data_IF_439978122557
#
_entry.id   IF_439978122557
#
_cell.length_a   1.000
_cell.length_b   1.000
_cell.length_c   1.000
_cell.angle_alpha   90.00
_cell.angle_beta   90.00
_cell.angle_gamma   90.00
#
_symmetry.space_group_name_H-M   'P 1'
#
loop_
_entity.id
_entity.type
_entity.pdbx_description
1 polymer ?
#
# COMPACT_ATOMS: atom_id res chain seq x y z
N UNK A 1 34.54 9.28 62.50
CA UNK A 1 34.96 8.25 61.73
C UNK A 1 33.90 7.67 60.95
N UNK A 2 34.27 7.25 59.74
CA UNK A 2 33.57 6.31 58.27
C UNK A 2 31.46 6.35 58.88
N UNK A 3 30.99 6.91 57.83
CA UNK A 3 29.83 6.15 57.20
C UNK A 3 29.77 5.16 56.33
N UNK A 4 29.67 4.13 56.39
CA UNK A 4 29.19 2.94 55.35
C UNK A 4 28.26 3.69 54.21
N UNK A 5 28.54 3.38 53.19
CA UNK A 5 27.57 4.00 51.99
C UNK A 5 27.31 1.76 50.94
N UNK A 6 26.04 1.87 51.40
CA UNK A 6 25.30 0.76 50.64
C UNK A 6 25.24 0.82 49.27
N UNK A 7 26.28 0.71 48.08
CA UNK A 7 25.59 0.60 46.68
C UNK A 7 25.13 -0.56 46.81
N UNK A 8 23.45 -0.41 45.99
CA UNK A 8 22.76 -1.35 45.57
C UNK A 8 22.96 -1.28 44.07
N UNK A 9 23.78 -2.15 43.33
CA UNK A 9 24.14 -3.23 42.37
C UNK A 9 22.56 -3.11 41.40
N UNK A 10 22.01 -2.82 41.37
CA UNK A 10 20.82 -3.74 40.02
C UNK A 10 21.73 -3.97 38.54
N UNK A 11 21.74 -5.49 38.74
CA UNK A 11 22.47 -6.13 37.21
C UNK A 11 21.08 -6.66 36.95
N UNK A 12 21.21 -5.07 35.80
CA UNK A 12 20.14 -6.09 34.66
C UNK A 12 20.46 -7.02 33.69
N UNK A 13 19.93 -7.83 34.45
CA UNK A 13 19.86 -9.33 32.68
C UNK A 13 19.49 -9.23 32.29
N UNK A 14 20.21 -8.93 30.93
CA UNK A 14 19.72 -7.95 29.47
C UNK A 14 19.26 -9.80 28.53
N UNK A 15 17.79 -10.13 29.01
CA UNK A 15 17.85 -11.50 28.24
C UNK A 15 18.27 -11.34 26.42
N UNK A 16 19.27 -11.64 26.35
CA UNK A 16 19.70 -12.40 24.94
C UNK A 16 18.97 -12.61 23.90
N UNK A 17 17.97 -11.81 22.84
CA UNK A 17 17.42 -12.67 21.74
C UNK A 17 17.78 -13.39 21.44
N UNK A 18 17.33 -15.05 21.23
CA UNK A 18 18.02 -15.76 20.26
C UNK A 18 17.82 -15.67 18.98
N UNK A 19 18.40 -15.07 18.30
CA UNK A 19 18.30 -15.27 16.74
C UNK A 19 17.54 -15.94 16.11
N UNK A 20 16.65 -16.73 15.93
CA UNK A 20 15.74 -17.73 15.82
C UNK A 20 16.26 -18.51 14.50
N UNK A 21 16.50 -19.63 14.80
CA UNK A 21 17.11 -20.48 13.60
C UNK A 21 15.36 -20.73 13.05
N UNK A 22 15.47 -20.64 11.52
CA UNK A 22 14.51 -20.89 10.19
C UNK A 22 14.12 -22.19 10.65
N UNK A 23 12.99 -23.32 11.11
CA UNK A 23 12.71 -24.11 11.21
C UNK A 23 13.11 -25.65 9.84
N UNK A 24 13.57 -26.75 10.46
CA UNK A 24 13.84 -27.60 9.14
C UNK A 24 12.92 -27.79 8.65
N UNK A 25 11.49 -27.91 8.79
CA UNK A 25 10.20 -27.95 7.89
C UNK A 25 10.03 -26.93 7.33
N UNK A 26 10.32 -25.77 7.80
CA UNK A 26 10.08 -24.82 6.65
C UNK A 26 11.16 -24.71 5.86
N UNK A 27 12.33 -24.83 6.13
CA UNK A 27 13.43 -25.21 4.75
C UNK A 27 12.90 -26.27 3.91
N UNK A 28 12.90 -27.41 4.22
CA UNK A 28 12.27 -28.39 3.22
C UNK A 28 11.07 -28.18 2.42
N UNK A 29 10.07 -27.47 2.62
CA UNK A 29 9.21 -26.40 2.20
C UNK A 29 9.25 -25.72 1.41
N UNK A 30 10.18 -24.84 1.40
CA UNK A 30 10.87 -23.94 0.58
C UNK A 30 11.77 -24.46 -0.67
N UNK A 31 12.88 -25.25 -0.12
CA UNK A 31 13.39 -26.33 -1.12
C UNK A 31 12.38 -26.90 -2.02
N UNK A 32 10.76 -27.47 -1.49
CA UNK A 32 10.47 -28.21 -2.05
C UNK A 32 10.00 -27.32 -3.28
N UNK A 33 9.42 -25.92 -3.31
CA UNK A 33 8.77 -24.76 -3.78
C UNK A 33 9.77 -24.68 -4.99
N UNK A 34 11.12 -24.39 -4.58
CA UNK A 34 12.33 -23.90 -5.42
C UNK A 34 12.82 -25.07 -6.76
N UNK A 35 12.41 -26.20 -5.94
CA UNK A 35 12.65 -27.40 -6.99
C UNK A 35 11.64 -27.46 -7.82
N UNK A 36 10.67 -27.46 -6.97
CA UNK A 36 9.42 -27.54 -8.85
C UNK A 36 9.63 -26.33 -9.12
N UNK A 37 9.60 -25.18 -9.13
CA UNK A 37 10.17 -24.21 -9.85
C UNK A 37 10.98 -24.44 -10.89
N UNK A 38 12.37 -25.11 -10.73
CA UNK A 38 13.66 -25.87 -11.52
C UNK A 38 12.82 -26.97 -12.35
N UNK A 39 12.25 -27.68 -11.65
CA UNK A 39 11.76 -28.76 -12.23
C UNK A 39 10.70 -28.61 -13.95
N UNK A 40 10.06 -27.67 -13.39
CA UNK A 40 8.92 -26.92 -14.46
C UNK A 40 9.96 -25.85 -15.49
N UNK A 41 11.33 -26.02 -15.48
CA UNK A 41 12.05 -25.25 -17.05
C UNK A 41 11.83 -23.44 -16.46
N UNK A 42 11.96 -23.60 -15.00
CA UNK A 42 12.08 -21.95 -14.25
C UNK A 42 12.76 -21.53 -13.99
N UNK A 43 12.98 -20.12 -13.26
CA UNK A 43 13.93 -20.25 -12.58
C UNK A 43 13.81 -19.16 -11.21
N UNK A 44 14.48 -19.37 -10.31
CA UNK A 44 14.04 -18.63 -8.64
C UNK A 44 14.14 -17.00 -9.30
N UNK A 45 13.24 -15.84 -9.35
CA UNK A 45 13.75 -14.92 -9.60
C UNK A 45 14.13 -13.97 -8.52
N UNK A 46 13.97 -12.33 -8.30
CA UNK A 46 14.42 -11.99 -7.27
C UNK A 46 13.23 -11.83 -6.45
N UNK A 47 13.64 -12.33 -4.81
CA UNK A 47 12.55 -11.67 -3.84
C UNK A 47 11.77 -10.19 -3.66
N UNK A 48 12.67 -9.39 -4.40
CA UNK A 48 12.23 -8.05 -4.30
C UNK A 48 10.83 -7.82 -5.37
N UNK A 49 10.20 -6.80 -5.01
CA UNK A 49 8.93 -6.75 -5.44
C UNK A 49 7.82 -7.63 -5.64
N UNK A 50 8.23 -9.11 -5.37
CA UNK A 50 7.20 -9.89 -4.92
C UNK A 50 7.06 -10.26 -3.53
N UNK A 51 6.20 -9.99 -3.34
CA UNK A 51 5.61 -10.32 -1.68
C UNK A 51 6.22 -11.32 -1.10
N UNK A 52 6.83 -11.01 0.07
CA UNK A 52 7.77 -12.66 0.73
C UNK A 52 7.11 -13.71 0.51
N UNK A 53 7.01 -14.74 -0.02
CA UNK A 53 6.62 -16.06 0.27
C UNK A 53 6.66 -17.24 1.19
N UNK A 54 7.09 -16.78 1.68
CA UNK A 54 8.07 -16.83 3.68
C UNK A 54 7.39 -15.82 4.20
N UNK A 55 6.37 -15.38 4.97
CA UNK A 55 6.23 -14.32 5.96
C UNK A 55 6.68 -14.79 7.15
N UNK A 56 7.42 -14.92 8.12
CA UNK A 56 7.86 -15.02 9.50
C UNK A 56 6.67 -13.54 9.85
N UNK A 57 6.02 -14.28 10.78
CA UNK A 57 5.34 -12.85 11.65
C UNK A 57 4.39 -13.93 12.49
N UNK A 58 3.66 -13.63 13.52
CA UNK A 58 2.92 -14.20 14.62
C UNK A 58 1.86 -14.08 14.83
N UNK A 59 1.11 -14.92 14.73
CA UNK A 59 -0.06 -15.35 14.42
C UNK A 59 -1.05 -15.63 15.35
N UNK A 60 -1.05 -15.42 16.95
CA UNK A 60 -1.60 -16.76 17.43
C UNK A 60 -1.49 -16.66 19.22
N UNK A 61 -0.78 -15.49 19.69
CA UNK A 61 -1.09 -15.14 21.46
C UNK A 61 0.19 -15.61 22.42
N UNK A 62 1.12 -16.39 22.06
CA UNK A 62 2.33 -16.51 23.17
C UNK A 62 4.02 -16.22 23.10
N UNK A 63 4.15 -15.17 22.44
CA UNK A 63 5.79 -14.92 21.96
C UNK A 63 6.55 -15.32 20.90
N UNK A 64 6.37 -16.38 20.29
CA UNK A 64 6.95 -17.35 19.37
C UNK A 64 7.00 -16.82 17.36
N UNK A 65 7.62 -16.95 16.58
CA UNK A 65 7.94 -16.91 15.44
C UNK A 65 6.64 -18.01 14.72
N UNK A 66 5.64 -18.08 14.17
CA UNK A 66 5.05 -18.62 12.95
C UNK A 66 5.44 -18.35 11.61
N UNK A 67 5.08 -19.04 10.46
CA UNK A 67 5.69 -19.06 9.19
C UNK A 67 4.38 -19.50 8.76
N UNK A 68 4.13 -18.39 7.96
CA UNK A 68 3.25 -18.27 6.70
C UNK A 68 3.63 -18.49 5.09
N UNK A 69 3.40 -19.30 4.58
CA UNK A 69 4.20 -19.49 3.76
C UNK A 69 2.51 -19.69 2.17
N UNK A 70 3.61 -18.82 1.03
CA UNK A 70 2.13 -18.57 0.16
C UNK A 70 2.65 -19.21 -1.51
N UNK A 71 2.28 -20.44 -1.62
CA UNK A 71 3.23 -20.51 -3.24
C UNK A 71 2.77 -20.01 -4.23
N UNK A 72 1.92 -19.08 -4.38
CA UNK A 72 1.23 -17.91 -5.22
C UNK A 72 2.06 -16.83 -4.71
N UNK A 73 3.34 -16.73 -4.38
CA UNK A 73 4.46 -15.65 -4.31
C UNK A 73 5.88 -16.01 -4.40
N UNK A 74 5.29 -17.62 -4.71
CA UNK A 74 7.05 -18.18 -5.44
C UNK A 74 7.42 -17.13 -6.74
N UNK A 75 8.35 -16.59 -6.82
CA UNK A 75 9.10 -15.87 -8.08
C UNK A 75 9.58 -16.44 -9.26
N UNK A 76 8.35 -17.46 -9.59
CA UNK A 76 9.43 -18.58 -10.57
C UNK A 76 9.17 -18.12 -12.55
N UNK A 77 10.17 -17.46 -12.72
CA UNK A 77 10.82 -16.42 -13.87
C UNK A 77 10.52 -17.43 -14.53
N UNK A 78 10.09 -17.13 -16.15
CA UNK A 78 9.80 -18.13 -16.98
C UNK A 78 8.97 -19.40 -16.88
N UNK A 79 7.96 -19.49 -15.73
CA UNK A 79 7.05 -20.26 -15.63
C UNK A 79 5.64 -19.74 -15.12
N UNK A 80 4.99 -18.78 -15.32
CA UNK A 80 3.96 -17.91 -15.02
C UNK A 80 2.59 -18.78 -14.63
N UNK A 81 2.25 -18.67 -13.72
CA UNK A 81 1.13 -19.47 -13.17
C UNK A 81 1.69 -20.64 -12.76
N UNK A 82 2.39 -21.02 -12.72
CA UNK A 82 2.96 -22.66 -11.83
C UNK A 82 2.16 -23.00 -9.97
N UNK A 83 2.20 -22.14 -9.33
CA UNK A 83 1.96 -21.73 -8.53
C UNK A 83 0.69 -20.80 -8.21
N UNK A 84 -0.11 -20.65 -9.26
CA UNK A 84 -1.50 -20.13 -9.07
C UNK A 84 -2.38 -20.60 -10.33
N UNK A 85 -2.68 -21.52 -10.35
CA UNK A 85 -3.30 -22.56 -11.29
C UNK A 85 -4.71 -21.68 -11.31
N UNK A 86 -5.61 -21.57 -11.97
CA UNK A 86 -7.01 -20.76 -12.05
C UNK A 86 -7.03 -19.46 -11.21
N UNK A 87 -5.55 -19.15 -10.98
CA UNK A 87 -5.87 -17.42 -10.42
C UNK A 87 -5.74 -18.09 -8.62
N UNK A 88 -5.87 -19.50 -8.42
CA UNK A 88 -5.55 -19.80 -6.77
C UNK A 88 -4.52 -20.64 -6.90
N UNK A 89 -3.60 -20.03 -5.05
CA UNK A 89 -2.97 -20.22 -4.60
C UNK A 89 -2.60 -21.25 -3.45
N UNK A 90 -1.82 -21.85 -3.02
CA UNK A 90 -1.58 -22.85 -2.03
C UNK A 90 -1.44 -21.89 -0.94
N UNK A 91 -1.89 -21.87 0.63
CA UNK A 91 -1.53 -21.08 1.21
C UNK A 91 -1.33 -21.84 2.31
N UNK A 92 -0.16 -21.45 3.58
CA UNK A 92 -0.11 -22.88 4.13
C UNK A 92 0.63 -21.63 5.86
N UNK A 93 -0.25 -22.09 6.60
CA UNK A 93 0.37 -21.25 8.12
C UNK A 93 0.92 -22.72 8.98
N UNK A 94 2.51 -22.45 9.35
CA UNK A 94 3.14 -23.09 10.28
C UNK A 94 3.13 -22.63 11.34
N UNK A 95 3.75 -22.77 12.54
CA UNK A 95 4.00 -22.40 13.74
C UNK A 95 5.86 -22.55 13.73
N UNK A 96 6.16 -21.60 14.82
CA UNK A 96 7.77 -22.17 15.24
C UNK A 96 7.51 -22.76 16.55
N UNK A 97 7.97 -23.74 17.20
CA UNK A 97 8.31 -24.20 18.04
C UNK A 97 9.33 -23.87 18.62
N UNK A 98 10.65 -22.90 18.03
CA UNK A 98 11.85 -22.69 18.33
C UNK A 98 12.49 -23.41 16.95
N UNK A 99 13.27 -24.20 17.12
CA UNK A 99 13.94 -25.41 16.13
C UNK A 99 13.29 -25.95 14.83
N UNK A 100 11.74 -26.29 15.16
CA UNK A 100 10.66 -27.10 14.74
C UNK A 100 9.19 -26.83 14.37
N UNK A 101 8.47 -27.02 13.36
CA UNK A 101 7.98 -26.23 12.86
C UNK A 101 6.68 -27.08 12.44
N UNK A 102 5.60 -27.00 12.97
CA UNK A 102 4.22 -28.02 12.42
C UNK A 102 3.23 -26.95 11.74
N UNK A 103 2.28 -27.88 10.72
CA UNK A 103 1.54 -27.01 10.07
C UNK A 103 0.35 -26.84 10.59
N UNK A 104 -0.66 -25.55 10.58
CA UNK A 104 -1.62 -25.22 11.31
C UNK A 104 -2.73 -24.72 10.48
N UNK A 105 -2.60 -24.38 9.19
CA UNK A 105 -3.90 -24.60 8.42
C UNK A 105 -3.21 -24.72 6.71
N UNK A 106 -4.09 -24.81 6.15
CA UNK A 106 -3.55 -25.14 4.67
C UNK A 106 -4.93 -25.25 3.80
N UNK A 107 -5.63 -24.39 2.93
CA UNK A 107 -6.07 -23.73 1.76
C UNK A 107 -5.66 -23.94 0.25
N UNK A 108 -6.41 -23.78 -0.57
CA UNK A 108 -6.30 -23.02 -1.94
C UNK A 108 -7.31 -21.50 -1.64
N UNK A 109 -6.53 -20.91 -2.09
CA UNK A 109 -6.78 -19.11 -1.74
C UNK A 109 -6.24 -18.51 -3.10
N UNK A 110 -7.40 -17.27 -3.37
CA UNK A 110 -6.91 -16.47 -4.53
C UNK A 110 -6.26 -15.30 -4.08
N UNK A 111 -6.00 -14.98 -2.69
CA UNK A 111 -5.18 -14.24 -2.36
C UNK A 111 -5.22 -14.24 -0.42
N UNK A 112 -4.38 -13.42 0.12
CA UNK A 112 -4.48 -13.53 2.09
C UNK A 112 -4.08 -11.80 1.66
N UNK A 113 -4.04 -11.59 3.24
CA UNK A 113 -3.51 -10.34 4.05
C UNK A 113 -3.28 -10.65 5.33
N UNK A 114 -2.02 -10.42 5.78
CA UNK A 114 -1.28 -10.52 7.27
C UNK A 114 -1.82 -9.28 7.77
N UNK A 115 -2.54 -8.75 8.78
CA UNK A 115 -2.44 -8.13 9.48
C UNK A 115 -1.55 -7.88 10.39
N UNK A 116 -0.60 -6.82 10.75
CA UNK A 116 0.18 -6.98 11.51
C UNK A 116 -0.53 -6.08 12.61
N UNK A 117 -0.03 -6.99 13.96
CA UNK A 117 -0.20 -6.87 14.65
C UNK A 117 0.00 -7.81 15.88
N UNK A 118 -0.96 -8.15 17.62
CA UNK A 118 -0.73 -8.81 18.57
C UNK A 118 -2.16 -9.39 18.78
N UNK A 119 -2.35 -10.74 17.81
CA UNK A 119 -1.59 -11.21 16.90
C UNK A 119 -1.71 -10.43 15.95
N UNK A 120 -0.82 -11.09 14.85
CA UNK A 120 -1.36 -11.16 13.22
C UNK A 120 -2.43 -11.34 12.95
N UNK A 121 -3.19 -10.96 12.14
CA UNK A 121 -4.20 -11.51 12.01
C UNK A 121 -4.15 -11.69 10.31
N UNK A 122 -4.45 -13.39 10.34
CA UNK A 122 -4.72 -13.81 8.60
C UNK A 122 -6.17 -13.79 8.20
N UNK A 123 -6.06 -12.71 6.73
CA UNK A 123 -7.40 -12.95 6.20
C UNK A 123 -6.98 -13.52 4.77
N UNK A 124 -8.20 -14.60 4.42
CA UNK A 124 -8.09 -15.35 3.26
C UNK A 124 -9.67 -14.76 2.62
N UNK A 125 -8.67 -14.89 0.88
CA UNK A 125 -10.27 -14.91 0.06
C UNK A 125 -10.32 -16.09 -0.97
N UNK A 126 -11.08 -16.31 -1.11
CA UNK A 126 -11.59 -17.12 -1.75
C UNK A 126 -12.83 -17.44 -3.09
N UNK A 127 -12.88 -18.11 -4.05
CA UNK A 127 -13.71 -17.65 -4.80
C UNK A 127 -14.94 -19.21 -5.01
N UNK A 128 -15.90 -19.12 -5.52
CA UNK A 128 -16.80 -20.35 -6.05
C UNK A 128 -17.47 -20.67 -5.01
N UNK A 129 -17.51 -22.20 -5.13
CA UNK A 129 -18.46 -22.80 -4.08
C UNK A 129 -18.16 -23.07 -2.95
N UNK A 130 -16.98 -22.39 -2.52
CA UNK A 130 -16.11 -22.38 -1.09
C UNK A 130 -16.95 -21.38 -0.21
N UNK A 131 -17.58 -20.50 -1.01
CA UNK A 131 -18.26 -18.94 -0.24
C UNK A 131 -19.85 -19.54 0.04
N UNK A 132 -20.46 -20.19 -0.49
CA UNK A 132 -21.59 -20.94 -0.09
C UNK A 132 -22.94 -19.57 -0.56
N UNK A 133 -22.39 -18.81 -1.33
CA UNK A 133 -23.75 -17.79 -1.63
C UNK A 133 -23.05 -16.76 -2.77
N UNK A 134 -22.23 -16.04 -2.34
CA UNK A 134 -21.22 -14.87 -3.04
C UNK A 134 -19.81 -15.69 -4.19
N UNK A 135 -20.17 -14.79 -5.29
CA UNK A 135 -19.31 -15.35 -6.48
C UNK A 135 -17.45 -15.02 -5.59
N UNK A 136 -17.14 -14.31 -4.87
CA UNK A 136 -15.92 -14.20 -3.68
C UNK A 136 -16.50 -14.16 -2.38
N UNK A 137 -15.45 -14.48 -1.33
CA UNK A 137 -15.79 -14.56 -0.26
C UNK A 137 -14.57 -14.32 1.09
N UNK A 138 -14.33 -13.98 2.00
CA UNK A 138 -13.14 -13.59 2.80
C UNK A 138 -13.54 -14.04 4.14
N UNK A 139 -12.55 -14.81 4.67
CA UNK A 139 -12.60 -15.30 6.18
C UNK A 139 -11.55 -14.80 6.84
N UNK A 140 -11.22 -14.44 8.11
CA UNK A 140 -10.61 -14.09 9.38
C UNK A 140 -9.91 -15.49 9.85
N UNK A 141 -8.59 -15.91 9.78
CA UNK A 141 -7.93 -17.31 10.81
C UNK A 141 -8.19 -16.34 11.70
N UNK A 142 -8.43 -17.01 13.39
CA UNK A 142 -8.60 -16.35 14.18
C UNK A 142 -8.07 -17.43 15.12
N UNK A 143 -6.89 -17.45 16.10
CA UNK A 143 -6.70 -18.55 16.76
C UNK A 143 -7.59 -18.59 18.08
N UNK A 144 -7.80 -20.19 18.24
CA UNK A 144 -8.37 -20.71 19.51
C UNK A 144 -7.54 -21.44 19.79
N UNK A 145 -7.20 -20.76 21.55
CA UNK A 145 -6.40 -21.28 22.48
C UNK A 145 -6.45 -22.90 22.93
N UNK A 146 -8.02 -22.34 23.46
CA UNK A 146 -8.81 -23.81 23.69
C UNK A 146 -8.64 -25.10 22.95
N UNK A 147 -9.17 -24.60 21.91
CA UNK A 147 -9.61 -25.77 20.87
C UNK A 147 -8.09 -26.13 20.33
N UNK A 148 -6.61 -25.66 20.36
CA UNK A 148 -6.14 -25.72 19.31
C UNK A 148 -5.74 -25.59 18.15
N UNK A 149 -6.80 -24.73 17.48
CA UNK A 149 -6.93 -24.84 16.01
C UNK A 149 -6.68 -23.16 15.87
N UNK A 150 -7.07 -22.50 14.32
CA UNK A 150 -7.44 -21.91 13.57
C UNK A 150 -8.88 -22.03 13.51
N UNK A 151 -9.66 -20.65 13.41
CA UNK A 151 -11.11 -20.59 13.21
C UNK A 151 -11.36 -19.97 12.17
N UNK A 152 -12.18 -20.22 11.09
CA UNK A 152 -12.85 -19.21 10.41
C UNK A 152 -13.51 -18.15 10.84
N UNK A 153 -13.76 -17.32 10.58
CA UNK A 153 -14.25 -15.90 10.65
C UNK A 153 -15.01 -15.33 9.55
N UNK A 154 -16.22 -15.25 9.09
CA UNK A 154 -16.30 -14.75 7.98
C UNK A 154 -16.20 -12.94 8.28
N UNK A 155 -15.41 -12.48 6.96
CA UNK A 155 -15.54 -11.17 7.06
C UNK A 155 -16.72 -10.39 6.59
N UNK A 156 -17.49 -11.13 5.99
CA UNK A 156 -18.38 -10.15 5.34
C UNK A 156 -19.76 -10.75 5.93
N UNK A 157 -19.83 -11.46 6.92
CA UNK A 157 -21.28 -11.88 8.07
C UNK A 157 -21.67 -13.32 8.09
N UNK A 158 -21.25 -13.74 6.94
CA UNK A 158 -22.15 -14.97 6.50
C UNK A 158 -21.54 -16.04 7.84
N UNK A 159 -22.27 -16.96 8.15
CA UNK A 159 -21.87 -18.47 8.37
C UNK A 159 -20.87 -19.65 7.85
N UNK A 160 -20.06 -19.33 8.55
CA UNK A 160 -19.18 -19.88 8.32
C UNK A 160 -19.02 -21.50 8.78
N UNK A 161 -19.27 -22.49 7.89
CA UNK A 161 -19.33 -24.32 8.68
C UNK A 161 -17.84 -24.59 9.14
N UNK A 162 -17.70 -24.68 10.11
CA UNK A 162 -16.68 -25.47 10.69
C UNK A 162 -16.13 -26.41 10.02
N UNK A 163 -14.47 -26.75 9.38
CA UNK A 163 -13.93 -26.94 8.54
C UNK A 163 -13.15 -27.89 9.86
N UNK A 164 -12.82 -29.18 9.21
CA UNK A 164 -11.81 -30.09 10.15
C UNK A 164 -10.76 -29.55 10.49
N UNK A 165 -9.95 -29.98 11.20
CA UNK A 165 -8.68 -28.76 11.91
C UNK A 165 -7.54 -29.57 10.97
N UNK A 166 -6.80 -28.77 10.27
CA UNK A 166 -5.98 -29.55 9.73
C UNK A 166 -4.41 -28.70 10.26
N UNK A 167 -4.14 -28.99 11.43
CA UNK A 167 -3.29 -29.05 12.24
C UNK A 167 -3.74 -27.21 12.86
N UNK A 168 -2.77 -26.97 13.75
CA UNK A 168 -2.84 -26.02 15.24
C UNK A 168 -1.56 -25.01 15.76
N UNK A 169 -1.68 -23.97 16.64
CA UNK A 169 -0.95 -23.00 17.64
C UNK A 169 0.05 -22.29 17.79
N UNK A 170 -0.47 -20.96 18.49
CA UNK A 170 0.36 -20.47 19.11
C UNK A 170 1.81 -19.51 19.06
N UNK A 171 2.31 -18.20 19.07
CA UNK A 171 1.42 -16.85 19.11
C UNK A 171 2.34 -15.63 19.91
N UNK A 172 1.88 -14.37 20.32
CA UNK A 172 2.33 -12.86 19.88
C UNK A 172 1.97 -11.90 21.63
N UNK A 173 2.73 -10.71 21.01
CA UNK A 173 2.42 -9.36 22.35
C UNK A 173 2.55 -8.06 21.51
N UNK A 174 2.41 -7.02 22.05
CA UNK A 174 1.72 -5.45 21.31
C UNK A 174 2.66 -4.55 20.94
N UNK A 175 2.48 -2.86 20.55
CA UNK A 175 2.76 -2.16 19.36
C UNK A 175 2.58 -0.83 20.33
N UNK A 176 3.05 0.26 19.32
CA UNK A 176 3.15 1.74 20.00
C UNK A 176 3.07 2.96 18.54
N UNK A 177 2.63 4.37 18.60
CA UNK A 177 2.49 5.48 17.95
C UNK A 177 3.39 6.62 17.63
N UNK A 178 2.81 8.17 17.14
CA UNK A 178 3.42 8.98 16.27
C UNK A 178 3.12 10.54 16.35
N UNK A 179 4.02 11.48 15.71
CA UNK A 179 3.66 12.78 15.66
C UNK A 179 3.97 13.99 14.92
N UNK A 180 3.85 15.44 15.04
CA UNK A 180 3.54 16.41 13.58
C UNK A 180 4.50 17.62 13.42
N UNK A 181 4.64 18.10 12.50
CA UNK A 181 5.31 19.32 11.70
C UNK A 181 4.49 20.59 11.68
N UNK A 182 5.26 21.90 11.18
CA UNK A 182 4.81 23.07 10.85
C UNK A 182 4.31 23.71 9.66
N UNK A 183 3.82 25.11 9.77
CA UNK A 183 3.43 25.54 8.29
C UNK A 183 3.80 27.03 7.88
N UNK A 184 3.33 27.75 6.73
CA UNK A 184 4.33 28.62 6.11
C UNK A 184 2.91 29.12 4.88
N UNK A 185 3.48 30.54 4.89
CA UNK A 185 2.84 31.79 4.15
C UNK A 185 1.17 31.29 3.47
N UNK A 186 0.76 32.33 3.19
CA UNK A 186 -0.20 32.32 2.19
C UNK A 186 -0.61 32.37 0.78
N UNK A 187 -0.96 31.18 0.05
CA UNK A 187 -0.93 32.27 -1.39
C UNK A 187 -2.51 32.53 -1.99
N UNK A 188 -2.39 33.29 -2.95
CA UNK A 188 -3.55 34.26 -2.96
C UNK A 188 -4.64 32.73 -4.33
N UNK A 189 -5.78 33.13 -4.36
CA UNK A 189 -6.84 32.67 -4.88
C UNK A 189 -6.52 32.66 -6.41
N UNK A 190 -6.44 31.57 -7.32
CA UNK A 190 -6.51 31.30 -8.52
C UNK A 190 -4.42 31.37 -8.96
N UNK A 191 -3.77 31.75 -7.82
CA UNK A 191 -1.82 31.61 -8.33
C UNK A 191 -2.08 29.89 -7.79
N UNK A 192 -0.93 29.63 -8.82
CA UNK A 192 -0.28 27.84 -8.42
C UNK A 192 0.91 28.33 -7.72
N UNK A 193 1.16 27.58 -5.91
CA UNK A 193 2.51 28.12 -5.50
C UNK A 193 3.04 27.82 -6.37
N UNK A 194 4.30 28.25 -6.33
CA UNK A 194 5.96 27.34 -6.96
C UNK A 194 6.03 25.77 -6.28
N UNK A 195 7.00 25.56 -7.35
CA UNK A 195 7.62 24.39 -6.52
C UNK A 195 8.77 25.25 -5.50
N UNK A 196 9.07 24.94 -4.19
CA UNK A 196 9.72 25.43 -3.15
C UNK A 196 11.15 25.26 -3.33
N UNK A 197 11.69 25.96 -3.45
CA UNK A 197 13.22 25.69 -3.50
C UNK A 197 13.96 24.40 -3.02
N UNK A 198 14.01 24.24 -1.71
CA UNK A 198 14.39 23.02 -1.12
C UNK A 198 13.26 22.01 -0.91
N UNK A 199 12.51 21.79 -2.02
CA UNK A 199 11.49 20.64 -1.78
C UNK A 199 12.15 19.17 -1.86
N UNK A 200 13.08 19.26 -3.05
CA UNK A 200 13.83 17.78 -3.25
C UNK A 200 14.51 17.85 -1.51
N UNK A 201 15.34 18.57 -1.14
CA UNK A 201 16.10 18.12 -0.14
C UNK A 201 15.15 17.92 0.92
N UNK A 202 14.35 18.54 1.28
CA UNK A 202 13.18 17.87 2.20
C UNK A 202 12.61 16.56 2.27
N UNK A 203 12.57 16.64 0.71
CA UNK A 203 11.65 15.03 0.27
C UNK A 203 12.58 13.77 0.31
N UNK A 204 13.80 13.87 0.17
CA UNK A 204 14.96 13.03 0.46
C UNK A 204 15.48 12.50 1.75
N UNK A 205 15.60 13.90 2.99
CA UNK A 205 15.49 14.08 3.84
C UNK A 205 14.46 13.03 4.67
N UNK A 206 13.14 13.45 4.45
CA UNK A 206 12.29 12.34 4.94
C UNK A 206 12.20 10.90 4.57
N UNK A 207 12.58 10.81 2.95
CA UNK A 207 12.27 9.28 2.31
C UNK A 207 13.25 8.65 3.25
N UNK A 208 14.81 9.13 3.53
CA UNK A 208 15.87 8.42 4.52
C UNK A 208 15.24 7.99 5.47
N UNK A 209 15.24 9.23 6.31
CA UNK A 209 14.12 8.64 7.56
C UNK A 209 13.01 7.65 7.98
N UNK A 210 12.56 7.71 6.59
CA UNK A 210 10.89 6.91 6.64
C UNK A 210 11.65 5.42 6.48
N UNK A 211 12.70 5.44 5.41
CA UNK A 211 13.53 3.80 4.80
C UNK A 211 14.87 3.48 6.41
N UNK A 212 15.49 4.24 7.05
CA UNK A 212 16.08 4.30 8.07
C UNK A 212 15.37 3.54 9.44
N UNK A 213 14.26 4.00 9.84
CA UNK A 213 13.41 3.93 10.64
C UNK A 213 12.82 2.01 10.44
N UNK A 214 12.57 1.60 9.45
CA UNK A 214 12.30 0.44 9.50
C UNK A 214 13.42 -0.80 9.28
N UNK A 215 14.78 0.25 8.88
CA UNK A 215 15.97 -1.14 8.52
C UNK A 215 17.23 -0.01 8.92
N UNK A 216 17.74 0.14 10.42
CA UNK A 216 19.25 0.71 10.63
C UNK A 216 20.41 0.28 10.26
N UNK A 217 20.32 -0.72 9.32
CA UNK A 217 22.03 -1.64 9.10
C UNK A 217 22.23 -1.18 7.78
N UNK A 218 23.65 -0.17 7.59
CA UNK A 218 24.24 -0.05 6.58
C UNK A 218 23.70 -0.16 5.09
N UNK A 219 23.19 1.25 4.17
CA UNK A 219 22.65 1.40 2.88
C UNK A 219 23.20 2.36 2.08
N UNK A 220 23.65 2.28 1.39
CA UNK A 220 24.82 2.82 0.62
C UNK A 220 23.59 3.01 -0.73
N UNK A 221 22.97 2.53 -1.18
CA UNK A 221 21.45 2.15 -2.16
C UNK A 221 20.40 3.54 -1.87
N UNK A 222 20.23 3.53 -0.42
CA UNK A 222 18.72 4.87 -0.14
C UNK A 222 19.17 6.19 -0.87
N UNK A 223 19.99 6.28 -0.72
CA UNK A 223 20.04 8.28 -1.39
C UNK A 223 19.83 7.86 -2.79
N UNK A 224 20.33 6.89 -3.51
CA UNK A 224 19.77 6.31 -5.00
C UNK A 224 17.79 6.12 -5.08
N UNK A 225 17.34 5.59 -4.23
CA UNK A 225 16.22 4.93 -3.95
C UNK A 225 15.25 6.45 -3.77
N UNK A 226 15.75 7.05 -2.76
CA UNK A 226 15.11 8.20 -2.48
C UNK A 226 15.18 9.62 -3.93
N UNK A 227 16.67 9.61 -4.55
CA UNK A 227 16.62 10.31 -5.90
C UNK A 227 15.50 9.20 -7.04
N UNK A 228 15.47 8.08 -6.66
CA UNK A 228 14.29 7.59 -8.19
C UNK A 228 13.22 8.47 -8.01
N UNK A 229 12.71 8.14 -6.25
CA UNK A 229 11.25 8.27 -5.67
C UNK A 229 10.96 10.28 -6.03
N UNK A 230 12.10 10.78 -6.31
CA UNK A 230 12.01 12.32 -6.11
C UNK A 230 11.47 12.49 -7.91
N UNK A 231 11.98 11.94 -8.47
CA UNK A 231 12.17 11.31 -10.09
C UNK A 231 10.70 11.32 -10.41
N UNK A 232 10.04 10.59 -10.06
CA UNK A 232 8.81 10.47 -9.57
C UNK A 232 7.87 11.47 -8.97
N UNK A 233 8.16 12.32 -8.37
CA UNK A 233 7.73 13.98 -7.93
C UNK A 233 7.89 14.54 -8.67
N UNK A 234 9.32 15.09 -9.63
CA UNK A 234 9.23 15.56 -10.57
C UNK A 234 8.55 15.65 -12.03
N UNK A 235 8.49 14.24 -12.38
CA UNK A 235 7.48 13.62 -13.79
C UNK A 235 5.74 14.09 -12.77
N UNK A 236 5.32 13.80 -11.90
CA UNK A 236 4.19 14.80 -11.45
C UNK A 236 3.89 16.29 -11.51
N UNK A 237 4.91 16.95 -11.58
CA UNK A 237 4.62 18.73 -11.13
C UNK A 237 3.71 19.45 -12.30
N UNK A 238 3.63 19.05 -13.49
CA UNK A 238 2.99 19.54 -14.59
C UNK A 238 1.48 19.48 -14.85
N UNK A 239 1.28 18.12 -13.94
CA UNK A 239 0.06 17.31 -13.67
C UNK A 239 -0.57 18.21 -12.27
N UNK A 240 0.39 17.98 -11.33
CA UNK A 240 -0.23 18.60 -9.93
C UNK A 240 -0.47 19.93 -9.99
N UNK A 241 0.08 20.53 -11.44
CA UNK A 241 0.08 22.21 -11.57
C UNK A 241 -1.46 22.55 -11.96
N UNK A 242 -1.93 21.76 -12.61
CA UNK A 242 -3.42 22.04 -13.57
C UNK A 242 -4.54 21.32 -12.65
N UNK A 243 -4.28 20.36 -11.90
CA UNK A 243 -4.96 20.16 -10.76
C UNK A 243 -5.58 21.26 -9.65
N UNK A 244 -3.85 21.71 -9.27
CA UNK A 244 -4.19 23.42 -8.55
C UNK A 244 -4.87 23.96 -8.59
N UNK A 245 -4.56 24.39 -10.14
CA UNK A 245 -5.26 25.50 -11.29
C UNK A 245 -6.84 25.05 -11.25
N UNK A 246 -7.55 23.84 -11.21
CA UNK A 246 -8.60 23.66 -11.56
C UNK A 246 -9.58 23.78 -10.18
N UNK A 247 -9.00 23.34 -8.44
CA UNK A 247 -9.45 23.75 -7.50
C UNK A 247 -10.05 25.53 -7.44
N UNK A 248 -11.14 25.53 -6.47
CA UNK A 248 -11.41 26.28 -6.51
C UNK A 248 -10.73 27.46 -5.66
N UNK A 249 -10.43 28.83 -5.93
CA UNK A 249 -9.68 29.69 -4.67
C UNK A 249 -10.42 30.05 -3.57
N UNK A 250 -11.59 30.22 -3.16
CA UNK A 250 -11.79 30.24 -1.90
C UNK A 250 -13.62 29.29 -1.63
N UNK A 251 -14.45 29.90 -0.83
CA UNK A 251 -15.55 29.37 -0.78
C UNK A 251 -16.54 30.06 -1.86
N UNK A 252 -16.98 29.21 -2.66
CA UNK A 252 -17.67 29.59 -3.67
C UNK A 252 -18.43 28.51 -4.33
N UNK A 253 -18.93 28.64 -5.71
CA UNK A 253 -19.44 27.55 -6.16
C UNK A 253 -18.69 26.93 -7.36
N UNK A 254 -18.87 25.21 -7.91
CA UNK A 254 -17.69 25.00 -8.71
C UNK A 254 -17.47 25.68 -10.14
N UNK A 255 -15.97 26.14 -10.65
CA UNK A 255 -15.86 27.45 -11.18
C UNK A 255 -16.67 26.49 -12.48
N UNK A 256 -16.88 27.49 -13.65
CA UNK A 256 -17.32 27.19 -15.31
C UNK A 256 -16.42 26.39 -15.91
N UNK A 257 -17.43 25.72 -17.09
CA UNK A 257 -16.23 25.32 -17.75
C UNK A 257 -15.27 26.21 -18.74
N UNK A 258 -15.75 27.43 -18.54
CA UNK A 258 -15.30 28.51 -19.48
C UNK A 258 -14.53 29.05 -18.91
N UNK A 259 -14.49 29.43 -17.33
CA UNK A 259 -13.46 29.85 -16.49
C UNK A 259 -11.95 28.60 -16.37
N UNK A 260 -12.75 27.28 -16.23
CA UNK A 260 -11.78 26.44 -16.10
C UNK A 260 -10.80 25.85 -17.26
N UNK A 261 -11.12 26.46 -18.96
CA UNK A 261 -10.46 26.49 -19.69
C UNK A 261 -9.18 27.64 -20.03
N UNK A 262 -9.83 28.90 -19.91
CA UNK A 262 -9.08 30.24 -18.98
C UNK A 262 -8.12 29.55 -18.37
N UNK A 263 -8.26 29.43 -16.72
CA UNK A 263 -7.17 29.68 -15.96
C UNK A 263 -5.92 27.76 -16.69
N UNK A 264 -6.24 26.65 -17.13
CA UNK A 264 -5.90 25.82 -17.71
C UNK A 264 -5.19 26.20 -19.11
N UNK A 265 -4.54 27.02 -19.34
CA UNK A 265 -3.98 27.43 -20.28
C UNK A 265 -3.30 26.67 -20.98
N UNK A 266 -2.48 26.13 -20.45
CA UNK A 266 -1.26 24.72 -20.42
C UNK A 266 -2.14 23.56 -20.67
N UNK A 267 -3.21 23.45 -20.76
CA UNK A 267 -4.16 22.16 -21.30
C UNK A 267 -4.16 21.79 -22.72
N UNK A 268 -3.58 21.53 -23.87
CA UNK A 268 -4.24 21.33 -25.02
C UNK A 268 -5.68 21.15 -25.21
N UNK A 269 -6.57 21.51 -25.11
CA UNK A 269 -7.96 21.21 -25.47
C UNK A 269 -8.55 20.52 -26.71
N UNK A 270 -8.98 19.63 -26.47
CA UNK A 270 -9.92 19.03 -27.62
C UNK A 270 -10.87 19.74 -28.17
N UNK A 271 -11.33 19.94 -29.13
CA UNK A 271 -12.31 21.16 -30.23
C UNK A 271 -13.71 20.79 -29.55
N UNK A 272 -14.15 19.24 -29.55
CA UNK A 272 -14.60 18.25 -29.25
C UNK A 272 -14.80 17.41 -27.28
N UNK A 273 -15.48 17.51 -26.44
CA UNK A 273 -15.64 16.80 -25.83
C UNK A 273 -16.01 15.30 -25.96
N UNK A 274 -15.16 14.90 -25.05
CA UNK A 274 -15.20 13.18 -25.46
C UNK A 274 -16.49 12.72 -24.15
N UNK A 275 -16.94 11.41 -25.06
CA UNK A 275 -18.29 10.73 -23.83
C UNK A 275 -17.87 10.80 -22.05
N UNK A 276 -19.06 11.52 -21.66
CA UNK A 276 -18.73 11.44 -20.26
C UNK A 276 -17.93 13.15 -19.81
N UNK A 277 -17.36 13.48 -20.64
CA UNK A 277 -16.48 14.90 -20.07
C UNK A 277 -17.50 15.98 -20.63
N UNK A 278 -17.27 16.96 -19.50
CA UNK A 278 -17.58 18.34 -20.05
C UNK A 278 -16.55 18.93 -20.91
N UNK A 279 -15.28 18.68 -20.41
CA UNK A 279 -14.54 19.62 -21.68
C UNK A 279 -12.80 18.43 -21.57
N UNK A 280 -12.12 18.02 -22.14
CA UNK A 280 -10.91 16.83 -21.97
C UNK A 280 -9.97 17.40 -23.17
N UNK A 281 -8.81 17.16 -23.04
CA UNK A 281 -7.19 17.21 -23.34
C UNK A 281 -6.31 16.91 -23.16
N UNK A 282 -4.71 17.59 -22.95
CA UNK A 282 -3.95 16.76 -23.07
C UNK A 282 -2.76 17.57 -22.15
N UNK A 283 -1.36 17.37 -21.50
CA UNK A 283 -0.68 17.99 -21.08
C UNK A 283 0.39 17.16 -20.61
N UNK A 284 0.87 17.56 -22.02
CA UNK A 284 2.38 16.36 -22.26
C UNK A 284 1.86 14.93 -22.42
N UNK A 285 2.27 14.29 -21.22
CA UNK A 285 1.91 12.71 -21.70
C UNK A 285 0.47 12.44 -21.09
N UNK A 286 -0.01 12.98 -20.35
CA UNK A 286 -1.41 13.51 -19.67
C UNK A 286 -2.70 13.75 -20.40
N UNK A 287 -3.61 12.66 -20.12
CA UNK A 287 -4.63 13.16 -20.86
C UNK A 287 -5.62 13.60 -19.69
N UNK A 288 -6.15 14.98 -19.37
CA UNK A 288 -6.62 16.00 -18.66
C UNK A 288 -8.21 15.64 -19.17
N UNK A 289 -9.41 15.41 -18.12
CA UNK A 289 -10.41 15.54 -18.10
C UNK A 289 -11.05 16.70 -16.78
N UNK A 290 -12.36 16.84 -17.65
CA UNK A 290 -13.33 18.19 -16.24
C UNK A 290 -14.86 17.17 -16.76
N UNK A 291 -14.94 16.56 -15.48
CA UNK A 291 -16.32 15.57 -15.23
C UNK A 291 -17.34 16.36 -14.36
N UNK A 292 -18.67 15.53 -14.60
CA UNK A 292 -19.51 16.69 -13.66
C UNK A 292 -20.90 16.51 -14.64
N UNK A 293 -22.32 16.16 -14.08
CA UNK A 293 -23.27 16.57 -14.37
C UNK A 293 -24.13 17.57 -14.64
N UNK A 294 -24.21 18.48 -16.17
CA UNK A 294 -23.72 19.53 -16.51
C UNK A 294 -23.18 20.80 -15.92
N UNK A 295 -22.45 20.48 -15.23
CA UNK A 295 -21.39 21.58 -14.31
C UNK A 295 -20.49 20.58 -13.91
N UNK A 296 -19.09 21.37 -13.72
CA UNK A 296 -18.01 20.65 -13.55
C UNK A 296 -17.87 20.12 -12.07
N UNK A 297 -17.87 18.71 -11.65
CA UNK A 297 -17.35 18.15 -10.04
C UNK A 297 -16.10 17.73 -10.22
N UNK A 298 -15.45 16.92 -11.08
CA UNK A 298 -14.41 16.50 -11.03
C UNK A 298 -12.82 17.12 -11.70
N UNK A 299 -12.57 17.85 -11.79
CA UNK A 299 -10.97 17.50 -12.91
C UNK A 299 -9.90 16.47 -12.31
N UNK A 300 -9.49 15.62 -13.17
CA UNK A 300 -8.21 14.34 -13.47
C UNK A 300 -7.37 14.48 -14.39
N UNK A 301 -6.34 13.99 -13.82
CA UNK A 301 -5.08 13.66 -14.95
C UNK A 301 -5.05 11.66 -14.92
N UNK A 302 -4.80 11.71 -16.39
CA UNK A 302 -4.88 9.85 -16.59
C UNK A 302 -3.78 10.00 -17.02
N UNK A 303 -2.86 8.95 -17.10
CA UNK A 303 -1.50 8.16 -17.87
C UNK A 303 -1.92 6.80 -17.83
N UNK A 304 -1.38 6.19 -19.34
CA UNK A 304 -1.56 4.56 -18.92
C UNK A 304 -0.14 4.39 -19.79
N UNK A 305 0.48 3.52 -19.52
CA UNK A 305 1.76 2.62 -20.34
C UNK A 305 1.80 1.08 -20.20
N UNK A 306 1.81 0.61 -21.15
CA UNK A 306 2.17 -1.19 -21.12
C UNK A 306 2.90 -1.70 -20.40
N UNK A 307 3.55 -2.13 -19.97
CA UNK A 307 4.26 -2.95 -19.07
C UNK A 307 5.52 -2.57 -18.06
N UNK A 308 4.68 -1.05 -18.42
CA UNK A 308 6.13 0.24 -17.45
C UNK A 308 5.55 0.26 -15.44
N UNK A 309 6.94 0.56 -15.17
CA UNK A 309 6.28 0.89 -14.01
C UNK A 309 6.05 2.41 -13.62
N UNK A 310 5.07 2.81 -12.29
CA UNK A 310 4.12 3.71 -12.42
C UNK A 310 5.02 4.76 -12.04
N UNK A 311 5.61 5.84 -12.75
CA UNK A 311 6.23 6.96 -12.94
C UNK A 311 5.74 8.17 -12.33
N UNK A 312 5.10 8.24 -11.25
CA UNK A 312 4.32 9.09 -10.57
C UNK A 312 4.22 8.98 -9.11
N UNK A 313 4.10 10.52 -8.57
CA UNK A 313 3.72 10.70 -7.40
C UNK A 313 2.84 11.96 -7.04
N UNK A 314 1.68 11.77 -7.21
CA UNK A 314 0.99 13.22 -7.06
C UNK A 314 0.90 13.86 -5.48
N UNK A 315 1.28 13.20 -4.58
CA UNK A 315 0.50 13.52 -2.86
C UNK A 315 1.66 14.09 -3.01
N UNK A 316 2.93 13.40 -3.18
CA UNK A 316 4.36 14.41 -2.87
C UNK A 316 4.81 15.65 -3.53
N UNK A 317 4.06 15.58 -4.89
CA UNK A 317 3.92 16.61 -6.40
C UNK A 317 3.24 17.95 -5.26
N UNK A 318 2.09 17.58 -5.13
CA UNK A 318 1.43 18.50 -4.09
C UNK A 318 2.61 19.36 -2.99
N UNK A 319 2.91 18.47 -2.34
CA UNK A 319 3.77 19.08 -0.46
C UNK A 319 4.56 19.45 -1.13
N UNK A 320 5.28 19.33 -2.40
CA UNK A 320 6.56 20.23 -2.43
C UNK A 320 6.12 21.20 -2.99
N UNK A 321 4.80 21.54 -3.28
CA UNK A 321 4.44 23.20 -3.29
C UNK A 321 3.83 24.01 -2.24
N UNK A 322 4.32 23.56 -1.15
CA UNK A 322 3.91 23.76 -0.18
C UNK A 322 2.71 23.35 0.98
N UNK A 323 1.68 22.14 0.31
CA UNK A 323 0.50 21.72 0.51
C UNK A 323 0.55 20.87 1.57
N UNK A 324 -0.23 20.87 2.72
CA UNK A 324 -0.10 19.96 3.68
C UNK A 324 -1.13 18.59 3.47
N UNK A 325 -0.23 17.77 3.16
CA UNK A 325 -1.14 16.44 2.68
C UNK A 325 -1.53 15.41 3.72
N UNK A 326 -2.67 15.06 3.93
CA UNK A 326 -2.99 14.24 4.81
C UNK A 326 -3.76 12.96 4.27
N UNK A 327 -3.42 12.23 4.85
CA UNK A 327 -4.21 10.41 4.18
C UNK A 327 -5.51 10.56 4.61
N UNK A 328 -6.66 10.13 3.78
CA UNK A 328 -8.04 10.32 4.11
C UNK A 328 -8.80 9.11 4.31
N UNK A 329 -8.48 8.29 2.91
CA UNK A 329 -8.85 7.13 2.87
C UNK A 329 -7.68 6.13 2.19
N UNK A 330 -8.18 4.73 1.84
CA UNK A 330 -7.17 3.89 0.83
C UNK A 330 -8.35 2.48 0.94
N UNK A 331 -8.04 2.11 -0.69
CA UNK A 331 -8.94 0.70 -0.65
C UNK A 331 -7.43 0.05 -1.82
N UNK A 332 -7.85 -1.12 -1.23
CA UNK A 332 -6.93 -2.02 -1.74
C UNK A 332 -7.65 -2.89 -3.38
N UNK A 333 -7.82 -2.59 -4.30
CA UNK A 333 -8.29 -3.31 -5.46
C UNK A 333 -8.03 -4.92 -6.22
N UNK A 334 -6.58 -4.98 -5.78
CA UNK A 334 -5.53 -5.66 -6.23
C UNK A 334 -4.21 -5.96 -6.01
N UNK A 335 -3.52 -6.68 -6.54
CA UNK A 335 -1.67 -6.83 -6.37
C UNK A 335 -1.61 -5.65 -7.31
N UNK A 336 -0.41 -4.18 -6.98
CA UNK A 336 -0.09 -3.40 -7.55
C UNK A 336 -1.58 -2.40 -7.60
N UNK A 337 -2.36 -2.58 -7.37
CA UNK A 337 -3.75 -1.38 -8.29
C UNK A 337 -4.58 -1.07 -6.60
N UNK A 338 -4.73 -0.02 -6.59
CA UNK A 338 -5.66 0.58 -5.16
C UNK A 338 -5.94 1.58 -5.47
N UNK A 339 -7.10 2.79 -4.61
CA UNK A 339 -7.10 3.92 -4.14
C UNK A 339 -7.16 4.87 -2.99
N UNK A 340 -6.39 5.46 -3.19
CA UNK A 340 -5.77 6.70 -2.15
C UNK A 340 -6.56 8.11 -2.09
N UNK A 341 -7.15 8.35 -1.55
CA UNK A 341 -7.84 9.57 -0.75
C UNK A 341 -6.98 10.79 -0.09
N UNK A 342 -6.10 12.06 -0.55
CA UNK A 342 -6.17 13.10 0.71
C UNK A 342 -6.53 13.87 0.69
N UNK A 343 -6.59 14.93 2.13
CA UNK A 343 -7.25 16.26 2.27
C UNK A 343 -6.08 16.82 2.02
N UNK A 344 -6.39 17.62 1.02
CA UNK A 344 -5.26 18.73 0.84
C UNK A 344 -5.61 19.80 0.84
N UNK A 345 -4.43 20.67 1.50
CA UNK A 345 -4.45 22.12 2.48
C UNK A 345 -3.68 23.13 1.89
N UNK A 346 -3.40 23.73 1.18
CA UNK A 346 -2.68 25.17 0.58
C UNK A 346 -3.22 26.09 1.51
N UNK A 347 -2.38 27.38 2.31
CA UNK A 347 -2.31 28.22 3.42
C UNK A 347 -3.29 29.46 2.36
N UNK A 348 -4.37 30.04 2.76
CA UNK A 348 -5.44 30.72 2.02
C UNK A 348 -6.36 30.02 1.64
N UNK A 349 -6.37 28.71 1.59
CA UNK A 349 -6.98 28.15 0.39
C UNK A 349 -7.94 26.85 1.12
N UNK A 350 -9.44 26.81 0.59
CA UNK A 350 -9.88 25.52 1.74
C UNK A 350 -9.77 24.06 1.05
N UNK A 351 -9.84 23.21 2.05
CA UNK A 351 -8.94 21.79 1.90
C UNK A 351 -10.00 21.47 1.10
N UNK A 352 -9.58 20.39 0.25
CA UNK A 352 -9.98 19.30 -1.17
C UNK A 352 -9.67 18.09 -0.82
N UNK A 353 -10.39 17.62 -1.53
CA UNK A 353 -10.12 16.31 -2.29
C UNK A 353 -9.64 15.82 -3.02
N UNK A 354 -7.75 14.99 -3.06
CA UNK A 354 -6.97 14.37 -3.92
C UNK A 354 -7.18 12.68 -3.87
N UNK A 355 -7.81 12.35 -4.98
CA UNK A 355 -7.94 10.84 -5.08
C UNK A 355 -7.32 10.62 -6.24
N UNK A 356 -6.42 9.31 -5.64
CA UNK A 356 -5.34 8.73 -6.74
C UNK A 356 -5.86 7.40 -7.05
N UNK A 357 -6.17 6.91 -8.53
CA UNK A 357 -6.45 5.42 -8.44
C UNK A 357 -5.62 5.27 -9.76
N UNK A 358 -4.50 4.24 -9.23
CA UNK A 358 -3.37 3.71 -10.05
C UNK A 358 -3.49 1.85 -10.13
N UNK A 359 -2.55 1.54 -11.20
CA UNK A 359 -1.97 -0.56 -10.96
C UNK A 359 -1.02 0.27 -11.71
N UNK A 360 0.00 -0.85 -11.07
CA UNK A 360 1.07 -1.31 -12.02
C UNK A 360 0.69 -2.41 -12.74
N UNK A 361 1.22 -2.86 -13.90
CA UNK A 361 1.13 -3.59 -15.06
C UNK A 361 1.68 -4.98 -14.50
N UNK A 362 1.03 -5.47 -14.01
CA UNK A 362 1.55 -7.45 -13.47
C UNK A 362 2.61 -8.07 -14.19
N UNK A 363 2.62 -7.72 -15.84
CA UNK A 363 3.24 -8.36 -16.84
C UNK A 363 4.10 -7.43 -17.62
N UNK A 364 5.01 -7.62 -18.30
CA UNK A 364 4.89 -6.71 -19.46
C UNK A 364 4.39 -6.34 -20.93
N UNK A 365 2.91 -7.00 -20.80
CA UNK A 365 1.84 -6.93 -22.04
C UNK A 365 0.70 -6.62 -21.07
N UNK A 366 0.75 -5.90 -20.04
CA UNK A 366 -0.44 -5.34 -18.92
C UNK A 366 -0.21 -3.64 -19.09
N UNK A 367 -1.10 -3.35 -18.82
CA UNK A 367 -1.59 -2.05 -18.91
C UNK A 367 -1.27 -1.57 -17.37
N UNK A 368 -0.48 -0.66 -17.10
CA UNK A 368 -0.18 0.09 -16.42
C UNK A 368 -1.48 1.37 -16.16
N UNK A 369 -1.83 1.91 -15.24
CA UNK A 369 -2.95 3.07 -15.43
C UNK A 369 -2.13 3.97 -13.84
N UNK A 370 -2.51 5.18 -14.10
CA UNK A 370 -2.40 6.23 -13.07
C UNK A 370 -3.60 7.46 -13.04
N UNK A 371 -4.82 7.21 -12.53
CA UNK A 371 -5.63 8.59 -12.22
C UNK A 371 -5.33 9.16 -11.40
N UNK A 372 -5.16 10.72 -11.61
CA UNK A 372 -5.60 11.45 -10.04
C UNK A 372 -6.56 12.64 -10.40
N UNK A 373 -7.68 13.38 -9.43
CA UNK A 373 -8.54 14.03 -9.39
C UNK A 373 -8.83 14.74 -8.55
N UNK A 374 -9.07 15.75 -8.46
CA UNK A 374 -9.49 16.82 -7.19
C UNK A 374 -11.01 17.13 -7.89
N UNK A 375 -11.67 17.19 -6.64
CA UNK A 375 -12.84 17.96 -6.44
C UNK A 375 -12.93 19.37 -6.53
N UNK A 376 -14.18 20.18 -7.62
CA UNK A 376 -14.47 21.03 -7.99
C UNK A 376 -15.62 21.85 -7.02
N UNK A 377 -16.30 21.13 -6.56
CA UNK A 377 -17.85 21.41 -5.41
C UNK A 377 -17.05 21.47 -4.30
N UNK A 378 -16.17 21.94 -3.83
CA UNK A 378 -15.20 21.79 -2.58
C UNK A 378 -16.00 21.19 -1.47
N UNK A 379 -15.98 20.23 -1.38
CA UNK A 379 -16.73 19.02 -1.04
C UNK A 379 -15.17 18.65 0.01
N UNK A 380 -15.35 18.53 0.87
CA UNK A 380 -14.61 18.09 2.08
C UNK A 380 -13.74 16.33 1.93
N UNK A 381 -13.10 15.88 1.82
CA UNK A 381 -12.23 14.45 1.90
C UNK A 381 -13.54 13.58 2.80
N UNK A 382 -13.86 12.93 2.94
CA UNK A 382 -14.70 12.02 3.31
C UNK A 382 -13.36 10.87 4.26
N UNK A 383 -13.59 10.81 5.37
CA UNK A 383 -12.85 9.91 6.34
C UNK A 383 -13.11 8.51 6.14
N UNK A 384 -12.05 7.71 5.66
CA UNK A 384 -12.33 6.10 5.91
C UNK A 384 -11.22 5.50 6.58
N UNK A 385 -10.64 4.33 5.90
CA UNK A 385 -9.56 3.62 6.32
C UNK A 385 -8.02 4.10 5.84
N UNK A 386 -7.33 4.69 6.84
CA UNK A 386 -6.18 4.87 6.81
C UNK A 386 -4.99 4.00 6.86
N UNK A 387 -5.43 2.90 7.19
CA UNK A 387 -3.98 1.74 7.28
C UNK A 387 -3.68 1.19 6.00
N UNK A 388 -2.59 2.52 5.36
CA UNK A 388 -2.18 1.85 4.11
C UNK A 388 -1.12 1.33 4.15
N UNK A 389 -0.46 0.42 4.69
CA UNK A 389 0.89 -0.02 4.71
C UNK A 389 0.97 -0.80 3.50
N UNK A 390 1.80 0.36 2.57
CA UNK A 390 2.49 0.01 1.20
C UNK A 390 1.55 -0.68 0.37
N UNK A 391 1.25 0.05 -0.91
CA UNK A 391 0.74 -0.80 -2.53
C UNK A 391 1.27 -1.71 -3.15
N UNK A 392 2.67 -2.61 -2.29
CA UNK A 392 3.64 -3.41 -3.08
C UNK A 392 3.54 -4.02 -2.30
#
# INVERSE_FOLDING_TARGET
MRVPALVVALAFASAAHAQGVVPEPIKARVNELVARCVQAGGTLGSMQGQGRFVIPADFTGDGRTDFLISEGNVPCVGKPNLFRPDGNARLELWLGNGSDARLAFADKVMGFRVLNGPPAKLQIARQGVVCSGPARCGDELRWNAAAGRFEEVATDGRKVAARPATGAMAGTAPAVSAAAAPAGPAAPAGAVPPVLADAAARFKASCRKAILAEKPAKTDWIDGECTEQWSRVAASQPAAEMLILATPGGPGGAPSVAELRQRLAKVRWLPRAEQGSLANGQIGKFDFAIAGKGRPETASVNWTEEGAMLPLDMQSAFAARGATVTLMRCEKLGVGEGERSWSVAFPGRPPFELVVSERSAPTASAWSFYSASVRLDGAPAKKGPVNCERFW
#
